data_IF_990649991592
#
_entry.id   IF_990649991592
#
_cell.length_a   1.000
_cell.length_b   1.000
_cell.length_c   1.000
_cell.angle_alpha   90.00
_cell.angle_beta   90.00
_cell.angle_gamma   90.00
#
_symmetry.space_group_name_H-M   'P 1'
#
loop_
_entity.id
_entity.type
_entity.pdbx_description
1 polymer ?
#
# COMPACT_ATOMS: atom_id res chain seq x y z
N UNK A 1 -56.37 -39.00 -68.96
CA UNK A 1 -54.77 -38.21 -69.13
C UNK A 1 -54.37 -38.08 -68.19
N UNK A 2 -53.84 -38.06 -66.43
CA UNK A 2 -53.29 -37.39 -65.35
C UNK A 2 -54.34 -37.52 -64.32
N UNK A 3 -54.82 -38.33 -63.57
CA UNK A 3 -53.93 -39.04 -62.52
C UNK A 3 -52.32 -38.08 -61.61
N UNK A 4 -52.58 -38.00 -60.64
CA UNK A 4 -53.22 -38.63 -58.96
C UNK A 4 -53.58 -37.91 -57.84
N UNK A 5 -53.45 -37.19 -57.04
CA UNK A 5 -54.44 -38.00 -56.42
C UNK A 5 -54.37 -37.92 -54.69
N UNK A 6 -55.30 -37.36 -53.96
CA UNK A 6 -55.51 -37.12 -52.37
C UNK A 6 -55.54 -38.62 -51.40
N UNK A 7 -54.73 -38.46 -50.60
CA UNK A 7 -54.57 -39.46 -49.81
C UNK A 7 -53.77 -39.20 -48.07
N UNK A 8 -54.86 -38.59 -47.44
CA UNK A 8 -54.52 -39.12 -45.61
C UNK A 8 -54.15 -40.03 -45.25
N UNK A 9 -53.56 -40.69 -44.04
CA UNK A 9 -53.69 -41.44 -43.19
C UNK A 9 -52.37 -41.76 -42.19
N UNK A 10 -52.43 -41.35 -41.29
CA UNK A 10 -51.91 -42.54 -39.94
C UNK A 10 -50.60 -43.06 -39.60
N UNK A 11 -49.70 -42.87 -38.66
CA UNK A 11 -49.11 -43.49 -37.80
C UNK A 11 -48.34 -44.78 -38.13
N UNK A 12 -46.72 -45.11 -37.51
CA UNK A 12 -46.72 -44.99 -36.48
C UNK A 12 -45.17 -45.02 -36.33
N UNK A 13 -44.40 -44.77 -35.53
CA UNK A 13 -43.21 -45.49 -34.91
C UNK A 13 -41.46 -45.85 -36.14
N UNK A 14 -40.14 -45.10 -35.77
CA UNK A 14 -39.47 -45.40 -35.58
C UNK A 14 -38.02 -44.61 -34.93
N UNK A 15 -37.43 -44.85 -34.16
CA UNK A 15 -35.94 -44.31 -33.69
C UNK A 15 -35.63 -43.18 -33.59
N UNK A 16 -35.56 -42.14 -32.33
CA UNK A 16 -34.66 -41.11 -32.21
C UNK A 16 -32.93 -41.35 -32.52
N UNK A 17 -32.51 -41.34 -33.14
CA UNK A 17 -30.89 -41.04 -32.35
C UNK A 17 -30.13 -39.53 -32.62
N UNK A 18 -29.75 -38.90 -31.57
CA UNK A 18 -29.02 -37.46 -31.19
C UNK A 18 -28.18 -37.81 -31.55
N UNK A 19 -26.77 -37.22 -32.12
CA UNK A 19 -25.70 -37.35 -31.78
C UNK A 19 -24.98 -36.07 -31.50
N UNK A 20 -24.64 -36.55 -30.10
CA UNK A 20 -23.72 -35.28 -29.60
C UNK A 20 -22.16 -35.32 -29.72
N UNK A 21 -21.78 -34.42 -29.37
CA UNK A 21 -20.20 -34.29 -30.16
C UNK A 21 -19.26 -35.23 -29.22
N UNK A 22 -17.95 -35.64 -29.52
CA UNK A 22 -17.14 -36.60 -28.87
C UNK A 22 -16.35 -35.60 -27.27
N UNK A 23 -16.22 -37.03 -26.56
CA UNK A 23 -15.51 -37.32 -25.46
C UNK A 23 -14.03 -37.04 -25.14
N UNK A 24 -13.72 -36.09 -24.45
CA UNK A 24 -11.87 -36.16 -24.89
C UNK A 24 -11.17 -36.54 -24.18
N UNK A 25 -11.76 -37.52 -23.30
CA UNK A 25 -11.24 -38.48 -22.23
C UNK A 25 -10.50 -39.98 -22.43
N UNK A 26 -9.89 -40.33 -23.85
CA UNK A 26 -8.73 -41.02 -24.07
C UNK A 26 -7.78 -40.70 -24.61
N UNK A 27 -6.71 -40.80 -24.22
CA UNK A 27 -5.33 -40.99 -24.91
C UNK A 27 -4.92 -42.29 -24.74
N UNK A 28 -4.55 -43.24 -25.57
CA UNK A 28 -3.88 -44.51 -26.29
C UNK A 28 -2.92 -44.18 -25.76
N UNK A 29 -2.08 -45.11 -24.99
CA UNK A 29 -0.86 -44.85 -24.88
C UNK A 29 0.82 -45.29 -26.55
N UNK A 30 1.28 -44.39 -26.80
CA UNK A 30 2.33 -44.36 -27.63
C UNK A 30 3.46 -45.64 -27.90
N UNK A 31 3.62 -46.10 -28.46
CA UNK A 31 4.61 -47.60 -28.42
C UNK A 31 6.28 -46.89 -27.96
N UNK A 32 6.57 -47.60 -26.99
CA UNK A 32 8.03 -48.62 -26.96
C UNK A 32 9.28 -47.56 -27.66
N UNK A 33 10.34 -47.06 -26.95
CA UNK A 33 11.75 -46.72 -27.73
C UNK A 33 12.76 -46.55 -25.68
N UNK A 34 14.08 -46.66 -26.05
CA UNK A 34 14.55 -47.52 -24.72
C UNK A 34 15.18 -46.31 -23.85
N UNK A 35 15.13 -46.27 -22.91
CA UNK A 35 15.93 -45.65 -21.58
C UNK A 35 17.08 -44.60 -21.82
N UNK A 36 16.85 -42.98 -21.00
CA UNK A 36 17.92 -43.21 -20.10
C UNK A 36 17.58 -42.11 -19.18
N UNK A 37 18.13 -42.71 -18.13
CA UNK A 37 18.03 -41.79 -16.24
C UNK A 37 17.09 -40.81 -16.11
N UNK A 38 15.84 -40.75 -15.74
CA UNK A 38 15.41 -39.55 -14.28
C UNK A 38 15.01 -39.94 -13.33
N UNK A 39 15.78 -39.24 -12.53
CA UNK A 39 15.40 -39.21 -10.92
C UNK A 39 14.26 -39.69 -10.33
N UNK A 40 13.88 -40.66 -9.93
CA UNK A 40 12.96 -41.05 -9.27
C UNK A 40 12.10 -40.11 -8.46
N UNK A 41 11.45 -38.76 -8.70
CA UNK A 41 10.61 -38.04 -7.48
C UNK A 41 10.24 -39.53 -6.71
N UNK A 42 10.80 -39.44 -5.61
CA UNK A 42 9.90 -40.80 -5.00
C UNK A 42 8.85 -40.34 -4.15
N UNK A 43 7.38 -40.74 -4.10
CA UNK A 43 6.10 -40.17 -3.15
C UNK A 43 6.83 -40.09 -1.85
N UNK A 44 6.30 -39.34 -0.65
CA UNK A 44 7.12 -39.15 0.63
C UNK A 44 6.77 -40.47 0.79
N UNK A 45 7.75 -41.16 2.15
CA UNK A 45 7.52 -42.60 2.58
C UNK A 45 6.21 -42.32 3.42
N UNK A 46 5.51 -43.80 3.97
CA UNK A 46 4.35 -43.81 4.97
C UNK A 46 4.77 -42.79 6.24
N UNK A 47 6.32 -43.01 7.05
CA UNK A 47 6.83 -42.50 8.08
C UNK A 47 7.02 -41.23 7.53
N UNK A 48 7.33 -40.40 6.25
CA UNK A 48 7.40 -39.05 6.30
C UNK A 48 5.75 -38.40 6.25
N UNK A 49 4.85 -39.16 5.51
CA UNK A 49 3.58 -38.93 5.64
C UNK A 49 3.00 -38.64 7.41
N UNK A 50 3.39 -39.75 7.45
CA UNK A 50 2.84 -39.78 9.31
C UNK A 50 3.45 -38.43 9.91
N UNK A 51 4.53 -38.34 10.01
CA UNK A 51 5.03 -37.19 10.67
C UNK A 51 4.97 -35.75 9.78
N UNK A 52 4.39 -35.89 8.51
CA UNK A 52 4.18 -34.69 8.65
C UNK A 52 2.59 -34.84 9.01
N UNK A 53 1.43 -35.52 9.13
CA UNK A 53 0.54 -35.65 9.89
C UNK A 53 -0.05 -35.07 11.04
N UNK A 54 1.11 -35.49 11.86
CA UNK A 54 1.23 -35.12 13.14
C UNK A 54 2.09 -33.82 13.35
N UNK A 55 2.75 -33.43 12.62
CA UNK A 55 3.48 -32.27 12.40
C UNK A 55 1.92 -30.82 12.34
N UNK A 56 0.95 -31.10 11.26
CA UNK A 56 -0.04 -30.68 10.76
C UNK A 56 -0.81 -30.96 11.98
N UNK A 57 -1.28 -31.87 12.65
CA UNK A 57 -2.29 -32.18 13.98
C UNK A 57 -1.35 -31.24 14.87
N UNK A 58 -0.69 -30.54 15.25
CA UNK A 58 0.14 -30.38 16.14
C UNK A 58 0.23 -28.93 15.94
N UNK A 59 0.36 -28.84 14.79
CA UNK A 59 -0.09 -27.43 14.31
C UNK A 59 -1.51 -26.87 14.44
N UNK A 60 -2.43 -27.75 13.84
CA UNK A 60 -3.72 -27.16 14.06
C UNK A 60 -4.13 -27.15 15.68
N UNK A 61 -4.19 -27.93 16.50
CA UNK A 61 -4.12 -27.98 17.85
C UNK A 61 -3.18 -26.81 18.37
N UNK A 62 -2.20 -26.02 18.12
CA UNK A 62 -1.51 -24.79 18.39
C UNK A 62 -2.26 -23.48 18.34
N UNK A 63 -2.84 -23.90 16.97
CA UNK A 63 -3.78 -22.63 16.08
C UNK A 63 -5.33 -22.95 16.65
N UNK A 64 -6.05 -24.00 17.16
CA UNK A 64 -7.58 -23.89 17.92
C UNK A 64 -7.13 -23.27 19.20
N UNK A 65 -6.07 -22.88 20.14
CA UNK A 65 -6.33 -22.84 21.26
C UNK A 65 -6.32 -21.52 22.11
N UNK A 66 -6.55 -20.28 20.74
CA UNK A 66 -6.47 -18.65 20.54
C UNK A 66 -7.30 -18.41 19.75
N UNK A 67 -9.24 -18.55 20.00
CA UNK A 67 -9.71 -18.06 18.93
C UNK A 67 -9.76 -16.29 18.32
N UNK A 68 -8.64 -15.84 19.23
CA UNK A 68 -8.39 -14.66 17.62
C UNK A 68 -6.81 -15.07 17.14
N UNK A 69 -6.02 -15.71 17.43
CA UNK A 69 -4.46 -16.01 17.14
C UNK A 69 -4.83 -16.91 15.84
N UNK A 70 -5.80 -17.74 16.31
CA UNK A 70 -6.38 -18.41 15.08
C UNK A 70 -6.58 -17.99 13.43
N UNK A 71 -7.21 -16.51 13.69
CA UNK A 71 -7.49 -16.00 12.64
C UNK A 71 -5.99 -15.65 11.27
N UNK A 72 -4.99 -15.51 11.73
CA UNK A 72 -4.34 -14.87 10.77
C UNK A 72 -3.32 -16.15 10.26
N UNK A 73 -2.98 -16.89 10.68
CA UNK A 73 -1.67 -18.01 10.40
C UNK A 73 -2.79 -18.76 9.55
N UNK A 74 -4.22 -18.92 9.48
CA UNK A 74 -5.06 -19.14 8.34
C UNK A 74 -4.93 -18.49 7.46
N UNK A 75 -4.84 -17.36 6.96
CA UNK A 75 -4.25 -16.49 6.35
C UNK A 75 -3.33 -16.77 4.91
N UNK A 76 -2.61 -17.21 5.80
CA UNK A 76 -1.11 -17.84 4.91
C UNK A 76 -1.52 -18.85 4.17
N UNK A 77 -0.78 -18.98 3.04
CA UNK A 77 -0.41 -20.20 1.83
C UNK A 77 -0.32 -21.21 2.94
N UNK A 78 0.07 -22.78 2.38
CA UNK A 78 0.62 -24.02 2.77
C UNK A 78 1.83 -23.63 3.35
N UNK A 79 2.86 -22.94 2.21
CA UNK A 79 3.81 -22.79 2.09
C UNK A 79 4.65 -21.88 3.90
N UNK A 80 3.77 -20.76 3.68
CA UNK A 80 4.37 -19.79 5.07
C UNK A 80 3.88 -20.26 5.85
N UNK A 81 2.73 -21.43 6.29
CA UNK A 81 2.35 -22.01 7.28
C UNK A 81 3.18 -23.06 7.80
N UNK A 82 3.87 -23.77 6.54
CA UNK A 82 5.32 -25.26 7.48
C UNK A 82 6.76 -23.54 7.38
N UNK A 83 6.46 -22.57 7.08
CA UNK A 83 7.68 -21.77 7.39
C UNK A 83 7.43 -21.10 8.66
N UNK A 84 6.15 -20.98 9.10
CA UNK A 84 6.25 -20.06 10.65
C UNK A 84 5.96 -20.93 11.55
N UNK A 85 5.29 -22.69 11.15
CA UNK A 85 5.86 -23.63 11.97
C UNK A 85 7.18 -24.07 12.38
N UNK A 86 7.92 -24.25 11.22
CA UNK A 86 9.56 -24.11 11.69
C UNK A 86 10.35 -23.13 12.51
N UNK A 87 9.79 -21.80 12.53
CA UNK A 87 10.21 -20.50 13.27
C UNK A 87 9.48 -20.66 14.32
N UNK A 88 8.40 -21.14 14.83
CA UNK A 88 7.98 -21.70 16.35
C UNK A 88 8.95 -22.79 16.94
N UNK A 89 8.97 -23.85 16.56
CA UNK A 89 10.00 -24.52 16.77
C UNK A 89 11.56 -24.61 16.80
N UNK A 90 12.14 -23.51 16.17
CA UNK A 90 13.67 -23.22 16.11
C UNK A 90 13.16 -21.74 17.35
N UNK A 91 12.53 -21.82 17.74
CA UNK A 91 12.42 -20.20 18.92
C UNK A 91 12.04 -21.05 20.27
N UNK A 92 11.30 -22.09 20.34
CA UNK A 92 10.27 -22.85 20.83
C UNK A 92 9.29 -22.02 21.91
N UNK A 93 8.77 -20.93 20.96
CA UNK A 93 8.46 -20.36 21.24
C UNK A 93 7.06 -20.00 20.25
N UNK A 94 5.81 -19.15 20.72
CA UNK A 94 5.26 -18.98 19.86
C UNK A 94 5.47 -17.51 18.83
N UNK A 95 4.52 -17.23 18.08
CA UNK A 95 4.48 -16.36 17.13
C UNK A 95 3.62 -15.13 17.10
N UNK A 96 3.82 -14.12 17.16
CA UNK A 96 2.59 -12.58 16.91
C UNK A 96 3.03 -12.59 15.12
N UNK A 97 1.94 -12.76 14.50
CA UNK A 97 2.04 -11.76 13.26
C UNK A 97 0.57 -11.14 13.13
N UNK A 98 0.84 -10.88 12.10
CA UNK A 98 -0.84 -9.83 11.00
C UNK A 98 -0.07 -9.95 9.99
N UNK A 99 -1.21 -10.50 9.20
CA UNK A 99 -1.42 -10.53 7.38
C UNK A 99 -1.78 -9.47 6.98
N UNK A 100 -1.51 -8.76 5.34
CA UNK A 100 -2.53 -8.28 4.91
C UNK A 100 -2.96 -8.79 3.97
N UNK A 101 -4.80 -8.18 3.70
CA UNK A 101 -5.81 -8.97 3.09
C UNK A 101 -5.75 -9.32 2.13
N UNK A 102 -5.42 -8.51 1.34
CA UNK A 102 -5.06 -8.45 0.04
C UNK A 102 -4.05 -9.04 -0.81
N UNK A 103 -2.48 -8.67 -0.58
CA UNK A 103 -1.55 -9.26 -0.73
C UNK A 103 -0.95 -10.46 -0.35
N UNK A 104 -1.74 -10.93 0.82
CA UNK A 104 -1.36 -12.14 1.91
C UNK A 104 0.13 -12.32 2.54
N UNK A 105 0.57 -11.08 2.50
CA UNK A 105 2.13 -10.95 3.26
C UNK A 105 2.00 -10.35 4.40
N UNK A 106 3.51 -10.25 5.14
CA UNK A 106 3.60 -10.55 6.70
C UNK A 106 3.73 -8.98 7.16
N UNK A 107 2.47 -8.30 7.75
CA UNK A 107 2.88 -7.19 8.22
C UNK A 107 3.33 -6.87 9.58
N UNK A 108 3.59 -7.94 10.24
CA UNK A 108 4.07 -7.97 11.40
C UNK A 108 4.36 -9.29 11.99
N UNK A 109 5.79 -9.24 12.57
CA UNK A 109 6.24 -10.56 12.73
C UNK A 109 7.06 -10.34 14.62
N UNK A 110 7.02 -10.78 15.21
CA UNK A 110 7.48 -11.17 16.46
C UNK A 110 7.37 -12.32 17.15
N UNK A 111 8.52 -12.66 17.50
CA UNK A 111 8.40 -13.89 18.72
C UNK A 111 7.69 -13.52 19.51
N UNK A 112 7.23 -14.35 20.83
CA UNK A 112 6.02 -13.79 21.85
C UNK A 112 6.97 -13.42 22.61
N UNK A 113 7.80 -14.40 23.05
CA UNK A 113 8.53 -14.59 24.29
C UNK A 113 10.03 -13.95 23.88
N UNK A 114 10.21 -12.30 24.48
CA UNK A 114 11.64 -11.53 24.40
C UNK A 114 12.73 -12.46 24.34
N UNK A 115 12.88 -13.37 25.57
CA UNK A 115 14.17 -14.38 25.64
C UNK A 115 14.68 -15.27 24.72
N UNK A 116 13.55 -15.90 23.74
CA UNK A 116 13.34 -16.56 22.54
C UNK A 116 13.51 -16.08 21.54
N UNK A 117 13.48 -14.85 21.44
CA UNK A 117 13.87 -14.09 20.16
C UNK A 117 14.87 -15.21 18.90
N UNK A 118 14.99 -14.67 18.11
CA UNK A 118 15.91 -15.25 16.89
C UNK A 118 17.45 -14.76 17.59
N UNK A 119 18.11 -15.50 17.89
CA UNK A 119 19.22 -14.89 18.42
C UNK A 119 20.94 -15.28 16.96
N UNK A 120 20.57 -14.31 16.51
CA UNK A 120 21.12 -13.95 14.77
C UNK A 120 22.58 -13.18 15.37
N UNK A 121 22.88 -12.19 16.12
CA UNK A 121 24.27 -12.33 16.31
C UNK A 121 25.23 -12.84 17.44
N UNK A 122 26.29 -13.55 16.79
CA UNK A 122 27.17 -13.82 17.39
C UNK A 122 28.48 -12.65 17.94
N UNK A 123 28.43 -12.16 17.43
CA UNK A 123 29.58 -10.90 17.69
C UNK A 123 29.65 -10.12 18.59
N UNK A 124 30.74 -9.89 18.89
CA UNK A 124 30.69 -9.34 20.40
C UNK A 124 30.67 -7.93 20.35
N UNK A 125 30.91 -7.26 19.17
CA UNK A 125 30.72 -5.84 18.24
C UNK A 125 29.95 -5.50 17.84
N UNK A 126 28.47 -5.16 17.72
CA UNK A 126 27.80 -4.53 16.71
C UNK A 126 28.15 -3.30 16.58
N UNK A 127 28.76 -3.46 15.25
CA UNK A 127 28.33 -2.22 14.23
C UNK A 127 27.75 -2.31 12.76
N UNK A 128 27.99 -1.32 12.36
CA UNK A 128 26.41 -0.83 11.27
C UNK A 128 26.15 -2.25 10.29
N UNK A 129 27.39 -2.77 9.61
CA UNK A 129 27.61 -3.94 8.55
C UNK A 129 27.27 -4.98 9.52
N UNK A 130 27.82 -5.23 10.41
CA UNK A 130 27.43 -6.56 11.42
C UNK A 130 25.76 -6.79 11.78
N UNK A 131 25.37 -5.33 11.87
CA UNK A 131 23.42 -5.47 11.72
C UNK A 131 23.02 -5.48 11.19
N UNK A 132 23.63 -5.01 9.43
CA UNK A 132 22.98 -5.40 8.29
C UNK A 132 22.90 -6.47 8.41
N UNK A 133 24.10 -7.43 8.40
CA UNK A 133 24.39 -8.77 7.68
C UNK A 133 23.38 -9.45 8.76
N UNK A 134 23.01 -9.41 10.11
CA UNK A 134 21.93 -10.13 10.94
C UNK A 134 20.51 -10.31 10.33
N UNK A 135 20.43 -8.57 9.62
CA UNK A 135 19.24 -8.38 9.01
C UNK A 135 18.97 -9.33 8.08
N UNK A 136 19.84 -9.27 6.71
CA UNK A 136 20.13 -9.86 5.64
C UNK A 136 19.74 -11.21 5.51
N UNK A 137 20.46 -12.41 6.69
CA UNK A 137 20.09 -13.16 7.06
C UNK A 137 18.68 -13.56 7.72
N UNK A 138 18.36 -12.94 8.46
CA UNK A 138 17.00 -13.23 8.53
C UNK A 138 16.12 -13.09 7.82
N UNK A 139 15.74 -11.63 6.84
CA UNK A 139 15.09 -11.99 5.54
C UNK A 139 15.46 -13.26 4.33
N UNK A 140 16.67 -13.77 4.50
CA UNK A 140 17.27 -14.68 3.65
C UNK A 140 16.63 -15.99 4.40
N UNK A 141 16.60 -16.31 5.86
CA UNK A 141 15.68 -17.59 6.20
C UNK A 141 14.43 -18.05 6.46
N UNK A 142 14.05 -16.65 6.42
CA UNK A 142 12.83 -16.68 6.34
C UNK A 142 11.73 -16.67 4.97
N UNK A 143 12.63 -16.21 4.01
CA UNK A 143 12.13 -15.94 2.90
C UNK A 143 10.61 -16.70 2.46
N UNK A 144 10.63 -18.22 2.80
CA UNK A 144 9.36 -18.54 2.81
C UNK A 144 8.03 -17.99 3.63
N UNK A 145 8.57 -17.49 4.26
CA UNK A 145 7.33 -16.91 5.10
C UNK A 145 6.98 -15.63 4.59
N UNK A 146 7.56 -14.72 4.27
CA UNK A 146 7.95 -13.84 3.48
C UNK A 146 7.32 -13.75 2.24
N UNK A 147 7.26 -14.64 1.37
CA UNK A 147 6.51 -14.98 0.08
C UNK A 147 7.71 -14.41 -0.68
N UNK A 148 8.64 -13.91 -0.31
CA UNK A 148 9.84 -13.49 -1.11
C UNK A 148 10.84 -14.52 -2.30
N UNK A 149 11.55 -14.72 -2.91
CA UNK A 149 12.05 -15.33 -3.68
C UNK A 149 13.73 -15.19 -3.69
N UNK A 150 14.36 -14.54 -4.15
CA UNK A 150 15.62 -13.99 -3.51
C UNK A 150 16.20 -12.57 -2.73
N UNK A 151 15.59 -12.57 -1.53
CA UNK A 151 15.67 -11.24 -0.55
C UNK A 151 16.68 -10.43 -0.93
N UNK A 152 17.88 -10.39 -0.75
CA UNK A 152 19.24 -9.90 -0.99
C UNK A 152 19.02 -9.07 -2.25
N UNK A 153 17.94 -9.27 -3.60
CA UNK A 153 17.95 -8.81 -4.66
C UNK A 153 16.63 -7.67 -4.36
N UNK A 154 15.84 -8.05 -3.80
CA UNK A 154 14.21 -7.73 -3.59
C UNK A 154 13.92 -6.95 -2.70
N UNK A 155 15.29 -7.03 -1.34
CA UNK A 155 14.78 -5.99 -0.56
C UNK A 155 16.27 -5.08 -0.43
N UNK A 156 16.25 -3.89 -0.71
CA UNK A 156 17.64 -3.11 -0.97
C UNK A 156 17.49 -2.35 0.65
N UNK A 157 18.51 -2.06 1.26
CA UNK A 157 18.84 -1.49 2.62
C UNK A 157 18.58 0.29 1.62
N UNK A 158 17.58 0.54 2.62
CA UNK A 158 17.28 2.46 2.06
C UNK A 158 17.88 2.78 3.32
N UNK A 159 17.96 2.69 4.84
CA UNK A 159 18.28 3.53 6.23
C UNK A 159 18.60 2.56 7.09
N UNK A 160 19.32 2.76 7.92
CA UNK A 160 19.74 2.20 9.11
C UNK A 160 20.16 3.45 10.34
N UNK A 161 19.31 2.88 11.28
CA UNK A 161 19.55 4.25 12.47
C UNK A 161 19.54 3.26 13.90
N UNK A 162 20.43 3.15 15.02
CA UNK A 162 20.44 3.38 15.81
C UNK A 162 19.49 4.32 16.89
N UNK A 163 18.89 3.62 17.83
CA UNK A 163 18.63 4.53 19.01
C UNK A 163 19.25 4.55 20.30
N UNK A 164 19.15 5.47 21.44
CA UNK A 164 19.94 5.57 22.44
C UNK A 164 19.84 4.77 23.19
N UNK A 165 18.79 3.50 23.22
CA UNK A 165 18.55 2.41 23.75
C UNK A 165 19.23 1.44 23.19
N UNK A 166 20.13 1.31 22.13
CA UNK A 166 20.75 0.27 21.06
C UNK A 166 19.99 -0.62 20.54
N UNK A 167 19.03 -0.32 20.34
CA UNK A 167 17.96 -0.94 19.09
C UNK A 167 17.95 -0.28 17.47
N UNK A 168 18.29 -1.26 17.08
CA UNK A 168 18.77 -0.77 15.24
C UNK A 168 17.43 -0.83 14.62
N UNK A 169 16.86 -0.21 13.69
CA UNK A 169 16.52 -0.39 12.50
C UNK A 169 16.97 -0.09 11.24
N UNK A 170 16.85 -1.36 10.27
CA UNK A 170 16.98 -1.42 9.37
C UNK A 170 16.12 -1.31 8.15
N UNK A 171 15.88 -0.32 7.37
CA UNK A 171 14.74 -0.32 6.46
C UNK A 171 14.83 -0.61 5.20
N UNK A 172 13.88 -1.29 4.45
CA UNK A 172 14.38 -1.42 3.33
C UNK A 172 13.37 -1.49 1.86
N UNK A 173 14.05 -1.02 0.77
CA UNK A 173 12.84 -0.86 -0.40
C UNK A 173 12.61 -1.62 -0.81
N UNK A 174 11.43 -2.39 -1.08
CA UNK A 174 11.17 -3.68 -2.20
C UNK A 174 11.77 -3.19 -3.50
N UNK A 175 12.10 -4.05 -4.67
CA UNK A 175 12.52 -4.08 -5.96
C UNK A 175 11.93 -5.11 -6.68
N UNK A 176 11.61 -5.32 -7.88
CA UNK A 176 12.33 -6.43 -8.70
C UNK A 176 12.63 -6.42 -10.12
N UNK A 177 13.27 -7.28 -10.42
CA UNK A 177 14.48 -7.19 -11.53
C UNK A 177 14.77 -5.49 -11.47
N UNK A 178 15.32 -5.02 -10.64
CA UNK A 178 16.00 -3.61 -10.21
C UNK A 178 15.23 -2.42 -10.17
N UNK A 179 13.78 -2.54 -10.86
CA UNK A 179 12.90 -1.90 -10.61
C UNK A 179 11.94 -1.55 -9.15
N UNK A 180 11.83 -0.67 -8.74
CA UNK A 180 11.34 -0.02 -7.13
C UNK A 180 9.62 -0.35 -7.14
N UNK A 181 9.42 -1.31 -5.99
CA UNK A 181 7.89 -1.83 -5.67
C UNK A 181 7.63 -0.36 -5.20
N UNK A 182 6.47 0.12 -5.24
CA UNK A 182 5.86 1.69 -4.85
C UNK A 182 4.29 1.95 -4.71
N UNK A 183 4.29 1.71 -2.93
CA UNK A 183 4.89 1.76 -2.13
C UNK A 183 5.54 1.13 -0.96
N UNK A 184 6.34 0.26 -1.49
CA UNK A 184 6.64 -1.37 -0.66
C UNK A 184 7.84 -0.92 -0.23
N UNK A 185 7.91 -1.04 1.46
CA UNK A 185 8.47 -1.64 2.22
C UNK A 185 9.02 -2.43 3.11
N UNK A 186 9.78 -2.55 3.85
CA UNK A 186 10.43 -3.67 5.14
C UNK A 186 11.33 -2.89 6.13
N UNK A 187 11.30 -3.51 7.32
CA UNK A 187 11.69 -3.12 8.45
C UNK A 187 12.26 -4.04 9.11
N UNK A 188 13.31 -4.38 9.25
CA UNK A 188 14.20 -5.45 10.66
C UNK A 188 14.48 -4.36 11.94
N UNK A 189 14.01 -5.07 13.37
CA UNK A 189 14.61 -4.35 13.87
C UNK A 189 15.54 -5.37 15.13
N UNK A 190 16.34 -4.64 15.41
CA UNK A 190 17.06 -5.24 15.96
C UNK A 190 17.46 -4.56 17.73
N UNK A 191 17.49 -5.53 18.86
CA UNK A 191 17.56 -5.05 19.87
C UNK A 191 19.46 -4.71 20.19
N UNK A 192 19.55 -3.96 21.32
CA UNK A 192 20.95 -3.61 21.52
C UNK A 192 21.86 -4.85 21.95
N UNK A 193 21.02 -6.32 21.48
CA UNK A 193 22.68 -7.31 21.90
C UNK A 193 21.99 -7.96 20.39
N UNK A 194 21.78 -6.86 19.11
CA UNK A 194 22.09 -7.60 17.61
C UNK A 194 20.93 -8.87 17.57
N UNK A 195 19.69 -9.05 18.69
CA UNK A 195 19.18 -9.99 18.43
C UNK A 195 17.98 -9.62 17.65
N UNK A 196 17.28 -10.27 16.55
CA UNK A 196 15.81 -9.71 15.85
C UNK A 196 15.08 -10.05 16.69
N UNK A 197 14.39 -8.85 17.07
CA UNK A 197 13.29 -8.46 17.94
C UNK A 197 11.96 -7.90 17.00
N UNK A 198 11.81 -7.81 15.85
CA UNK A 198 10.30 -7.42 15.14
C UNK A 198 10.89 -7.56 13.83
N UNK A 199 10.08 -7.61 13.04
CA UNK A 199 9.65 -7.46 11.96
C UNK A 199 8.47 -6.82 11.47
N UNK A 200 8.87 -5.52 10.54
CA UNK A 200 7.42 -4.84 9.88
C UNK A 200 7.93 -4.57 8.88
N UNK A 201 6.41 -4.61 7.89
CA UNK A 201 6.36 -4.33 6.31
C UNK A 201 5.15 -4.06 5.41
N UNK A 202 4.95 -3.27 4.81
CA UNK A 202 4.33 -3.09 3.83
C UNK A 202 4.75 -3.38 2.17
N UNK A 203 4.42 -4.53 2.16
CA UNK A 203 5.13 -5.21 0.79
C UNK A 203 4.48 -6.17 0.00
N UNK A 204 5.03 -6.93 -1.28
CA UNK A 204 3.95 -7.79 -1.86
C UNK A 204 4.91 -9.04 -2.04
N UNK A 205 4.17 -10.13 -2.32
CA UNK A 205 4.99 -11.42 -2.20
C UNK A 205 6.01 -11.35 -4.12
N UNK A 206 7.16 -11.92 -3.98
CA UNK A 206 7.75 -11.64 -5.13
C UNK A 206 6.90 -11.44 -6.44
N UNK A 207 6.61 -10.35 -7.49
CA UNK A 207 5.59 -10.43 -8.94
C UNK A 207 6.42 -11.96 -9.77
N UNK A 208 4.59 -11.98 -10.28
CA UNK A 208 4.98 -13.04 -11.44
C UNK A 208 4.45 -12.42 -12.50
N UNK A 209 5.02 -12.98 -13.68
CA UNK A 209 4.33 -12.17 -14.94
C UNK A 209 3.83 -10.65 -14.95
N UNK A 210 4.52 -9.91 -14.63
CA UNK A 210 4.71 -8.40 -14.67
C UNK A 210 5.31 -7.91 -15.98
N UNK A 211 4.69 -7.09 -16.41
CA UNK A 211 5.15 -6.22 -17.73
C UNK A 211 6.49 -5.43 -17.14
N UNK A 212 7.73 -5.96 -18.05
CA UNK A 212 8.97 -5.12 -17.37
C UNK A 212 9.20 -3.81 -18.43
N UNK A 213 8.75 -3.75 -19.62
CA UNK A 213 9.01 -2.88 -20.62
C UNK A 213 7.85 -1.39 -20.61
N UNK A 214 8.17 -0.48 -21.25
CA UNK A 214 7.15 1.01 -21.27
C UNK A 214 6.63 0.77 -22.51
N UNK A 215 5.29 0.80 -22.67
CA UNK A 215 5.24 1.16 -23.29
C UNK A 215 4.67 2.86 -23.77
N UNK A 216 4.53 3.56 -22.82
CA UNK A 216 4.65 5.21 -23.14
C UNK A 216 5.77 5.34 -22.64
N UNK A 217 6.38 6.49 -23.03
CA UNK A 217 7.83 7.10 -23.04
C UNK A 217 7.93 7.87 -21.54
N UNK A 218 8.95 8.27 -21.16
CA UNK A 218 8.93 8.71 -19.97
C UNK A 218 8.49 10.43 -19.93
N UNK A 219 8.86 10.84 -21.47
CA UNK A 219 8.80 12.21 -21.23
C UNK A 219 7.11 12.44 -21.61
N UNK A 220 6.46 11.36 -22.17
CA UNK A 220 5.08 11.55 -22.33
C UNK A 220 4.32 11.46 -21.14
N UNK A 221 4.79 10.25 -20.33
CA UNK A 221 4.33 10.40 -18.69
C UNK A 221 4.26 11.78 -18.26
N UNK A 222 5.69 12.22 -18.42
CA UNK A 222 5.94 13.99 -17.78
C UNK A 222 4.65 15.05 -18.22
N UNK A 223 4.49 15.06 -19.66
CA UNK A 223 3.20 15.99 -20.39
C UNK A 223 1.89 15.47 -19.67
N UNK A 224 1.74 13.88 -19.61
CA UNK A 224 0.17 13.30 -19.15
C UNK A 224 -0.05 13.97 -17.76
N UNK A 225 0.90 13.97 -16.58
CA UNK A 225 1.37 14.20 -15.16
C UNK A 225 1.20 15.51 -14.82
N UNK A 226 1.70 16.29 -15.83
CA UNK A 226 1.51 17.55 -15.73
C UNK A 226 0.18 17.77 -16.16
N UNK A 227 -0.65 17.16 -17.27
CA UNK A 227 -1.89 17.53 -17.17
C UNK A 227 -2.82 17.19 -16.23
N UNK A 228 -2.77 16.34 -15.33
CA UNK A 228 -3.36 15.83 -14.49
C UNK A 228 -3.41 16.32 -12.95
N UNK A 229 -2.85 17.68 -13.08
CA UNK A 229 -2.69 18.49 -11.85
C UNK A 229 -3.12 19.76 -11.86
N UNK A 230 -4.19 20.84 -11.22
CA UNK A 230 -4.75 21.83 -11.65
C UNK A 230 -3.47 22.59 -11.45
N UNK A 231 -3.83 23.83 -12.27
CA UNK A 231 -3.10 25.42 -12.08
C UNK A 231 -1.46 24.43 -12.36
N UNK A 232 -1.39 23.72 -13.21
CA UNK A 232 -0.01 23.03 -13.41
C UNK A 232 0.54 23.81 -14.85
N UNK A 233 0.03 25.02 -15.43
CA UNK A 233 0.86 25.62 -16.20
C UNK A 233 2.32 25.87 -15.81
N UNK A 234 2.66 26.42 -14.85
CA UNK A 234 4.11 26.88 -14.72
C UNK A 234 4.90 25.59 -14.26
N UNK A 235 4.10 24.52 -13.67
CA UNK A 235 4.86 23.58 -12.77
C UNK A 235 6.33 22.81 -13.35
N UNK A 236 6.80 22.69 -11.85
CA UNK A 236 8.38 22.05 -12.62
C UNK A 236 7.76 20.30 -12.71
N UNK A 237 8.56 19.55 -13.13
CA UNK A 237 8.08 18.28 -13.45
C UNK A 237 9.73 17.82 -13.03
N UNK A 238 9.15 16.56 -11.93
CA UNK A 238 10.80 15.95 -12.26
C UNK A 238 10.79 14.71 -13.22
N UNK A 239 11.76 14.13 -13.39
CA UNK A 239 12.21 12.95 -14.13
C UNK A 239 11.30 12.09 -13.89
N UNK A 240 10.66 11.09 -14.45
CA UNK A 240 9.93 9.61 -14.71
C UNK A 240 10.52 9.05 -14.19
N UNK A 241 10.31 8.13 -12.70
CA UNK A 241 10.33 6.95 -12.03
C UNK A 241 10.11 5.95 -12.44
N UNK A 242 10.57 5.27 -13.41
CA UNK A 242 9.89 3.64 -13.81
C UNK A 242 9.59 2.33 -11.97
N UNK A 243 8.56 2.31 -11.92
CA UNK A 243 8.35 1.66 -10.82
C UNK A 243 7.02 0.37 -11.00
N UNK A 244 7.45 -0.30 -9.90
CA UNK A 244 5.83 -1.43 -10.27
C UNK A 244 5.21 -0.55 -9.31
N UNK A 245 3.78 -0.26 -9.13
CA UNK A 245 2.79 -0.27 -8.44
C UNK A 245 2.15 -0.92 -8.02
N UNK A 246 2.41 -1.05 -6.98
CA UNK A 246 1.41 -2.03 -6.28
C UNK A 246 0.81 -1.68 -4.45
N UNK A 247 -0.89 -2.25 -4.83
CA UNK A 247 -1.62 -1.33 -3.84
C UNK A 247 -2.14 -2.87 -3.44
N UNK A 248 -2.28 -3.19 -1.79
CA UNK A 248 -2.71 -4.35 -1.69
C UNK A 248 -3.61 -5.55 -2.70
N UNK A 249 -4.98 -4.59 -2.98
CA UNK A 249 -6.14 -5.00 -3.64
C UNK A 249 -5.89 -5.14 -5.25
N UNK A 250 -5.09 -4.69 -5.64
CA UNK A 250 -5.20 -4.24 -7.31
C UNK A 250 -3.87 -5.28 -8.28
N UNK A 251 -4.31 -5.51 -8.96
CA UNK A 251 -2.98 -6.16 -10.02
C UNK A 251 -1.64 -4.73 -9.99
N UNK A 252 -0.64 -5.69 -9.69
CA UNK A 252 0.45 -4.63 -9.98
C UNK A 252 0.53 -3.97 -11.10
N UNK A 253 1.11 -3.05 -11.52
CA UNK A 253 1.14 -2.09 -12.76
C UNK A 253 2.51 -1.77 -12.90
N UNK A 254 3.21 -1.93 -14.21
CA UNK A 254 4.04 -1.10 -14.69
C UNK A 254 3.86 0.46 -14.61
N UNK A 255 4.52 1.56 -14.22
CA UNK A 255 4.40 2.49 -14.28
C UNK A 255 5.15 3.52 -13.57
N UNK A 256 5.44 5.41 -14.18
CA UNK A 256 6.17 5.99 -14.27
C UNK A 256 5.37 6.96 -13.08
N UNK A 257 6.42 7.35 -12.12
CA UNK A 257 6.52 8.00 -11.02
C UNK A 257 6.98 9.48 -11.01
N UNK A 258 6.42 10.35 -10.36
CA UNK A 258 6.96 11.64 -10.57
C UNK A 258 5.98 12.65 -10.09
N UNK A 259 6.74 14.16 -9.73
CA UNK A 259 6.63 14.83 -8.75
C UNK A 259 6.37 16.12 -9.77
N UNK A 260 5.09 16.74 -9.26
CA UNK A 260 4.83 17.91 -10.23
C UNK A 260 4.32 19.41 -9.30
N UNK A 261 5.83 19.68 -9.61
CA UNK A 261 5.76 20.65 -8.67
C UNK A 261 4.87 22.32 -8.93
N UNK A 262 4.26 22.90 -8.26
CA UNK A 262 3.37 24.09 -9.31
C UNK A 262 3.31 25.12 -8.28
N UNK A 263 4.22 24.87 -7.27
CA UNK A 263 4.19 26.06 -5.90
C UNK A 263 4.89 25.13 -4.45
N UNK A 264 5.45 26.07 -3.86
CA UNK A 264 5.68 25.92 -2.65
C UNK A 264 4.41 25.48 -1.25
N UNK A 265 3.71 25.48 -1.77
CA UNK A 265 2.37 25.24 -1.02
C UNK A 265 1.72 23.92 -1.90
N UNK A 266 1.93 23.43 -3.24
CA UNK A 266 1.31 22.78 -3.89
C UNK A 266 2.37 21.75 -4.62
N UNK A 267 2.41 20.38 -4.20
CA UNK A 267 3.41 19.35 -4.86
C UNK A 267 2.78 18.03 -4.98
N UNK A 268 2.87 17.97 -5.66
CA UNK A 268 1.59 16.40 -6.03
C UNK A 268 2.42 15.45 -6.90
N UNK A 269 2.54 14.21 -6.10
CA UNK A 269 2.72 13.09 -7.17
C UNK A 269 1.76 12.27 -7.25
N UNK A 270 2.46 12.24 -8.88
CA UNK A 270 1.31 11.41 -9.86
C UNK A 270 1.84 10.31 -10.68
N UNK A 271 0.99 9.22 -10.37
CA UNK A 271 1.46 7.79 -11.16
C UNK A 271 0.55 7.66 -12.81
N UNK A 272 1.63 7.31 -13.52
CA UNK A 272 0.69 7.38 -14.83
C UNK A 272 1.08 6.00 -15.31
N UNK A 273 0.41 4.86 -15.87
CA UNK A 273 0.40 3.54 -16.18
C UNK A 273 1.53 3.69 -17.23
N UNK A 274 2.23 2.77 -17.35
CA UNK A 274 3.40 2.90 -18.41
C UNK A 274 2.62 1.97 -19.71
N UNK A 275 2.03 1.39 -20.07
CA UNK A 275 1.32 0.54 -21.18
C UNK A 275 -0.21 1.53 -21.54
N UNK A 276 -0.66 2.04 -20.87
CA UNK A 276 -1.69 2.72 -21.52
C UNK A 276 -1.83 4.18 -20.97
N UNK A 277 -0.98 4.25 -20.22
CA UNK A 277 -0.93 5.95 -19.96
C UNK A 277 -2.01 6.72 -18.85
N UNK A 278 -2.93 5.90 -18.49
CA UNK A 278 -3.65 6.15 -17.40
C UNK A 278 -3.11 6.76 -16.17
N UNK A 279 -3.81 8.10 -15.84
CA UNK A 279 -3.76 8.53 -14.29
C UNK A 279 -3.85 7.00 -13.08
N UNK A 280 -2.83 6.62 -12.44
CA UNK A 280 -3.17 5.78 -11.29
C UNK A 280 -3.63 6.06 -10.29
N UNK A 281 -2.68 7.42 -9.90
CA UNK A 281 -2.92 8.02 -8.40
C UNK A 281 -2.34 9.78 -8.66
N UNK A 282 -3.06 10.44 -8.65
CA UNK A 282 -2.54 12.13 -8.31
C UNK A 282 -3.13 12.28 -6.95
N UNK A 283 -1.68 12.99 -6.20
CA UNK A 283 -2.66 13.79 -4.73
C UNK A 283 -1.40 15.09 -4.32
N UNK A 284 -1.62 15.70 -3.97
CA UNK A 284 -1.02 16.37 -2.69
C UNK A 284 -0.62 16.27 -1.91
N UNK A 285 1.16 16.41 -2.23
CA UNK A 285 2.09 15.51 -0.43
C UNK A 285 2.32 17.40 0.13
N UNK A 286 1.80 18.12 0.10
CA UNK A 286 1.72 19.31 1.15
C UNK A 286 0.23 19.06 1.89
N UNK A 287 0.31 18.45 3.24
CA UNK A 287 -0.88 17.72 4.21
C UNK A 287 -1.70 19.34 4.58
N UNK A 288 -3.29 19.37 4.32
CA UNK A 288 -3.45 20.28 5.12
C UNK A 288 -3.02 20.67 6.60
N UNK A 289 -3.31 21.77 7.08
CA UNK A 289 -2.55 22.17 8.55
C UNK A 289 -2.70 23.17 8.40
N UNK A 290 -3.42 23.88 10.38
CA UNK A 290 -2.85 25.30 10.65
C UNK A 290 -1.44 25.74 10.69
N UNK A 291 -1.44 26.60 9.80
CA UNK A 291 -0.17 27.18 10.00
C UNK A 291 -0.45 28.37 10.74
N UNK A 292 1.27 29.17 11.07
CA UNK A 292 1.25 31.03 11.28
C UNK A 292 1.46 31.50 9.69
N UNK A 293 0.68 32.50 9.73
CA UNK A 293 0.68 33.09 8.54
C UNK A 293 0.62 34.78 9.19
N UNK A 294 0.84 35.77 8.06
CA UNK A 294 0.12 37.00 8.89
C UNK A 294 -0.34 37.64 7.28
N UNK A 295 -0.82 38.86 7.91
CA UNK A 295 -1.76 39.64 6.66
C UNK A 295 -2.20 41.66 6.87
N UNK A 296 -2.07 42.43 6.53
CA UNK A 296 -2.17 43.69 6.75
C UNK A 296 -3.44 43.71 6.84
N UNK A 297 -4.12 44.96 8.11
CA UNK A 297 -5.56 44.51 8.70
C UNK A 297 -6.01 46.19 8.12
N UNK A 298 -6.89 46.52 8.65
CA UNK A 298 -7.27 47.68 7.79
C UNK A 298 -7.00 49.13 8.67
N UNK A 299 -5.81 48.94 9.75
CA UNK A 299 -5.03 50.19 9.66
C UNK A 299 -3.62 50.39 9.28
N UNK A 300 -3.43 49.29 8.14
CA UNK A 300 -2.37 49.42 7.62
C UNK A 300 -1.24 48.13 8.05
N UNK A 301 -1.77 47.76 9.71
CA UNK A 301 -0.02 47.05 10.34
C UNK A 301 -0.67 45.63 10.09
N UNK A 302 0.91 45.08 10.10
CA UNK A 302 1.08 43.64 9.90
C UNK A 302 0.91 42.98 10.50
N UNK A 303 0.07 41.93 10.80
CA UNK A 303 -0.88 40.87 11.97
C UNK A 303 -0.36 39.72 11.38
N UNK A 304 0.15 39.18 12.87
CA UNK A 304 0.24 37.22 12.54
C UNK A 304 -1.10 36.82 12.84
N UNK A 305 -1.20 35.68 12.02
CA UNK A 305 -2.53 34.84 11.89
C UNK A 305 -2.02 33.32 12.01
N UNK A 306 -3.17 32.95 12.22
CA UNK A 306 -3.26 31.19 12.22
C UNK A 306 -4.35 30.79 11.07
N UNK A 307 -3.83 30.67 10.22
CA UNK A 307 -4.74 30.35 8.76
C UNK A 307 -4.61 28.62 8.49
N UNK A 308 -5.74 27.89 8.18
CA UNK A 308 -5.83 26.50 7.61
C UNK A 308 -5.47 26.22 5.99
N UNK A 309 -4.50 25.77 5.78
CA UNK A 309 -3.73 25.30 4.53
C UNK A 309 -4.64 24.15 3.92
N UNK A 310 -5.28 24.03 2.97
CA UNK A 310 -5.90 22.59 2.07
C UNK A 310 -5.49 22.58 0.69
N UNK A 311 -4.06 22.18 0.28
CA UNK A 311 -3.78 21.75 -1.09
C UNK A 311 -3.00 23.00 -1.60
N UNK A 312 -2.69 24.00 -0.40
CA UNK A 312 -1.42 25.06 -1.12
C UNK A 312 -2.81 26.48 -0.84
N UNK A 313 -4.28 26.49 -0.69
CA UNK A 313 -4.94 27.41 -0.78
C UNK A 313 -5.49 27.27 0.76
N UNK A 314 -4.85 28.79 0.85
CA UNK A 314 -4.99 29.10 2.91
C UNK A 314 -6.66 30.05 2.76
N UNK A 315 -7.10 29.47 4.01
CA UNK A 315 -8.45 30.22 4.30
C UNK A 315 -8.20 30.90 6.04
N UNK A 316 -8.64 31.88 6.16
CA UNK A 316 -9.02 32.24 7.61
C UNK A 316 -9.75 31.31 8.36
N UNK A 317 -9.40 30.08 8.59
CA UNK A 317 -9.67 29.32 9.48
C UNK A 317 -8.72 29.10 10.52
N UNK A 318 -8.44 29.46 11.76
CA UNK A 318 -7.80 29.08 13.14
C UNK A 318 -8.47 27.60 13.95
N UNK A 319 -7.69 26.63 13.55
CA UNK A 319 -7.63 25.48 14.23
C UNK A 319 -6.83 24.88 16.22
N UNK A 320 -6.05 26.07 16.16
CA UNK A 320 -5.30 26.04 17.29
C UNK A 320 -5.52 26.19 18.51
N UNK A 321 -6.65 26.95 18.37
CA UNK A 321 -7.77 26.59 20.04
C UNK A 321 -8.13 25.41 20.75
N UNK A 322 -8.27 25.40 21.83
CA UNK A 322 -7.51 24.18 22.25
C UNK A 322 -9.38 23.20 22.36
N UNK A 323 -10.67 24.73 22.03
CA UNK A 323 -11.59 23.81 22.02
C UNK A 323 -11.86 23.20 20.29
N UNK A 324 -10.88 23.26 19.44
CA UNK A 324 -11.30 21.89 17.86
C UNK A 324 -10.93 21.08 18.34
N UNK A 325 -12.04 20.25 17.55
CA UNK A 325 -12.63 18.75 17.70
C UNK A 325 -11.38 18.33 16.46
N UNK A 326 -10.44 17.93 16.65
CA UNK A 326 -9.00 17.02 15.53
C UNK A 326 -10.10 16.36 14.40
N UNK A 327 -11.13 15.55 14.79
CA UNK A 327 -12.18 15.23 13.79
C UNK A 327 -12.58 15.52 12.83
N UNK A 328 -12.69 17.30 12.86
CA UNK A 328 -12.82 18.18 12.06
C UNK A 328 -12.51 18.14 10.84
N UNK A 329 -12.40 18.62 9.73
CA UNK A 329 -11.82 18.65 8.27
C UNK A 329 -11.84 19.54 7.61
N UNK A 330 -11.72 21.05 8.28
CA UNK A 330 -11.68 22.15 7.32
C UNK A 330 -11.13 22.23 5.78
N UNK A 331 -11.98 23.19 5.05
CA UNK A 331 -12.80 23.99 5.15
C UNK A 331 -14.10 23.05 5.28
N UNK A 332 -14.31 21.76 4.75
CA UNK A 332 -15.24 20.98 4.52
C UNK A 332 -15.76 20.16 5.43
N UNK A 333 -17.10 20.48 5.48
CA UNK A 333 -18.11 19.29 6.33
C UNK A 333 -18.68 19.93 7.92
N UNK A 334 -18.72 19.64 8.59
CA UNK A 334 -19.12 20.07 10.13
C UNK A 334 -17.47 20.37 10.65
N UNK A 335 -17.21 21.54 10.60
CA UNK A 335 -16.20 22.12 11.68
C UNK A 335 -16.34 22.39 12.88
N UNK A 336 -15.72 21.84 14.08
CA UNK A 336 -16.05 21.48 15.32
C UNK A 336 -15.29 22.76 16.23
N UNK A 337 -15.66 23.61 16.77
CA UNK A 337 -14.32 24.29 17.09
C UNK A 337 -13.65 25.40 17.06
N UNK A 338 -13.84 25.39 15.69
CA UNK A 338 -12.74 26.39 15.08
C UNK A 338 -13.03 27.63 15.31
N UNK A 339 -12.39 28.49 14.91
CA UNK A 339 -12.60 30.17 14.38
C UNK A 339 -12.46 30.37 13.02
N UNK A 340 -13.74 30.52 12.36
CA UNK A 340 -14.14 30.66 10.67
C UNK A 340 -14.10 32.02 10.51
N UNK A 341 -13.62 32.98 10.00
CA UNK A 341 -13.99 34.18 9.33
C UNK A 341 -14.02 33.96 7.81
N UNK A 342 -15.49 34.40 7.48
CA UNK A 342 -16.01 34.32 6.65
C UNK A 342 -16.37 35.77 5.96
N UNK A 343 -16.77 35.72 4.41
CA UNK A 343 -17.41 36.81 3.66
C UNK A 343 -19.11 36.91 3.24
N UNK A 344 -19.59 37.82 3.30
CA UNK A 344 -20.77 37.78 2.24
C UNK A 344 -20.64 38.00 1.20
N UNK A 345 -20.00 38.52 0.91
CA UNK A 345 -19.19 38.64 -0.93
C UNK A 345 -20.55 39.65 -1.87
N UNK A 346 -20.42 40.67 -0.42
CA UNK A 346 -21.70 41.59 -0.86
C UNK A 346 -23.04 41.13 -1.65
N UNK A 347 -23.29 40.22 -0.80
CA UNK A 347 -24.65 39.62 -0.63
C UNK A 347 -25.54 40.00 -0.17
N UNK A 348 -26.84 40.82 0.01
CA UNK A 348 -27.93 40.73 1.13
C UNK A 348 -28.21 39.61 1.13
N UNK A 349 -29.24 39.89 2.65
CA UNK A 349 -29.94 38.87 2.99
C UNK A 349 -31.19 38.32 1.92
N UNK A 350 -31.89 36.98 2.26
CA UNK A 350 -32.23 36.62 1.43
C UNK A 350 -33.67 36.31 2.40
N UNK A 351 -34.80 37.06 1.64
CA UNK A 351 -36.40 36.83 2.43
C UNK A 351 -36.45 36.27 3.68
N UNK A 352 -35.68 34.84 3.36
CA UNK A 352 -35.82 33.92 4.78
C UNK A 352 -34.92 33.74 5.75
N UNK A 353 -34.12 35.22 5.77
CA UNK A 353 -33.44 35.44 6.76
C UNK A 353 -32.02 34.83 6.34
N UNK A 354 -31.95 33.73 5.15
CA UNK A 354 -30.63 33.39 4.52
C UNK A 354 -29.41 34.05 4.19
N UNK A 355 -28.06 33.48 4.60
CA UNK A 355 -26.67 35.00 4.06
C UNK A 355 -26.04 33.60 3.53
N UNK A 356 -25.80 34.20 2.44
CA UNK A 356 -24.73 32.76 1.45
C UNK A 356 -23.35 33.96 2.43
N UNK A 357 -22.36 32.93 2.86
CA UNK A 357 -21.14 32.87 3.45
C UNK A 357 -20.01 32.53 2.53
N UNK A 358 -19.32 32.83 2.15
CA UNK A 358 -18.08 32.67 1.32
C UNK A 358 -17.01 32.57 2.03
N UNK A 359 -16.07 31.45 2.28
CA UNK A 359 -14.63 31.43 3.28
C UNK A 359 -13.89 32.34 2.06
N UNK A 360 -13.07 33.52 2.70
CA UNK A 360 -12.10 34.37 2.60
C UNK A 360 -10.87 33.71 2.37
N UNK A 361 -10.19 33.26 0.90
CA UNK A 361 -8.76 32.47 0.74
C UNK A 361 -8.11 33.02 -0.03
N UNK A 362 -6.50 32.89 0.18
CA UNK A 362 -5.46 33.29 -0.30
C UNK A 362 -4.74 32.16 -0.93
N UNK A 363 -3.71 32.47 -2.26
CA UNK A 363 -2.32 31.51 -2.41
C UNK A 363 -1.11 31.93 -1.68
N UNK A 364 -1.34 33.21 -0.43
CA UNK A 364 -0.12 33.01 0.02
C UNK A 364 -0.36 33.40 1.69
N UNK A 365 -0.36 32.64 2.54
CA UNK A 365 -0.64 32.73 3.99
C UNK A 365 0.06 34.11 4.64
N UNK A 366 1.12 34.75 4.05
CA UNK A 366 1.50 36.25 4.52
C UNK A 366 1.03 37.29 3.71
N UNK A 367 -0.43 36.84 2.72
CA UNK A 367 -1.14 38.24 2.07
C UNK A 367 -2.41 37.80 1.91
N UNK A 368 -3.23 38.70 2.13
CA UNK A 368 -4.46 38.23 2.03
C UNK A 368 -5.63 39.87 1.28
N UNK A 369 -6.68 39.43 0.44
CA UNK A 369 -7.21 40.49 -0.45
C UNK A 369 -7.87 41.13 0.51
N UNK A 370 -8.51 40.99 1.61
CA UNK A 370 -9.60 41.46 2.47
C UNK A 370 -9.16 42.14 3.89
N UNK A 371 -8.69 43.41 4.37
CA UNK A 371 -7.74 43.33 5.00
C UNK A 371 -8.63 43.61 6.49
N UNK A 372 -9.86 43.53 6.29
CA UNK A 372 -10.77 43.66 7.38
C UNK A 372 -11.26 42.04 8.36
N UNK A 373 -11.07 41.00 7.01
CA UNK A 373 -11.10 39.74 7.07
C UNK A 373 -9.94 39.53 8.17
N UNK A 374 -8.49 40.13 7.79
CA UNK A 374 -7.57 40.27 8.76
C UNK A 374 -7.69 40.25 9.79
N UNK A 375 -8.40 41.94 10.21
CA UNK A 375 -8.53 42.41 11.54
C UNK A 375 -9.40 41.45 12.58
N UNK A 376 -10.04 41.04 11.38
CA UNK A 376 -10.92 39.76 12.65
C UNK A 376 -10.74 38.70 12.87
N UNK A 377 -9.71 38.06 12.12
CA UNK A 377 -8.72 37.04 12.27
C UNK A 377 -8.06 37.29 13.55
N UNK A 378 -7.16 38.21 13.57
CA UNK A 378 -6.11 38.77 14.04
C UNK A 378 -6.75 39.10 15.63
N UNK A 379 -8.17 39.81 15.87
CA UNK A 379 -9.03 39.86 16.90
C UNK A 379 -9.02 38.58 17.94
N UNK A 380 -9.35 37.52 17.08
CA UNK A 380 -10.42 36.14 17.49
C UNK A 380 -8.82 35.75 18.19
N UNK A 381 -7.65 35.78 17.18
CA UNK A 381 -6.48 35.27 17.76
C UNK A 381 -6.08 35.60 19.50
N UNK A 382 -6.11 36.58 19.24
CA UNK A 382 -5.69 37.30 20.61
C UNK A 382 -6.56 37.04 21.51
N UNK A 383 -7.94 37.30 21.78
CA UNK A 383 -8.89 37.12 22.71
C UNK A 383 -9.34 36.16 23.35
N UNK A 384 -9.49 34.84 22.51
CA UNK A 384 -10.13 33.53 22.82
C UNK A 384 -8.76 32.48 22.69
#
# INVERSE_FOLDING_TARGET
>A
MLSIGLGCLSVCSVLTVAAAPPDINRLQPLNSGPASNQAVLTTPSDEDTQRNNKLMNKLTHLLERTDEKSSDLKQLSPKQRKAAAKLIEQTGSDIRLRVRQGSKTIRYLKVADSDKRLKMSTHKVLTDEVRKQVAQDFLSEHKALLSINVPEEEFVLFSQNTDDLGYSHLRYHQQYNQIPIWPSDATVHLDSSGNVSLFEGTYIATPSRVASTPVVTADDAMVKAKAAVPDADNATVSQAELIYFALDDKPVRLAWKQEVNVSDSSRWLVVIDALDGSVLTAFNEVMNANIVGSGTDLLGVKRPLNVWNQSGKYYLIDTSKKMYDKSSNPPDGDVKGAIIVVDANHNAQGNDGSIDLFHITSNNPNSWPLSDGVSASFWFIKNL
#
